data_IF_034601309438
#
_entry.id   IF_034601309438
#
_cell.length_a   1.000
_cell.length_b   1.000
_cell.length_c   1.000
_cell.angle_alpha   90.00
_cell.angle_beta   90.00
_cell.angle_gamma   90.00
#
_symmetry.space_group_name_H-M   'P 1'
#
loop_
_entity.id
_entity.type
_entity.pdbx_description
1 polymer ?
#
# COMPACT_ATOMS: atom_id res chain seq x y z
N UNK A 1 15.63 -18.28 -14.62
CA UNK A 1 16.31 -16.97 -13.80
C UNK A 1 15.46 -17.06 -12.53
N UNK A 2 16.25 -17.06 -11.16
CA UNK A 2 15.15 -16.47 -10.08
C UNK A 2 15.35 -14.92 -9.79
N UNK A 3 14.25 -14.08 -10.10
CA UNK A 3 14.33 -12.55 -9.97
C UNK A 3 15.25 -12.17 -8.27
N UNK A 4 16.38 -11.84 -8.81
CA UNK A 4 16.95 -11.66 -7.36
C UNK A 4 16.58 -10.10 -6.91
N UNK A 5 14.88 -9.78 -6.49
CA UNK A 5 14.68 -8.58 -6.18
C UNK A 5 14.42 -8.30 -4.69
N UNK A 6 15.38 -7.87 -3.98
CA UNK A 6 15.12 -7.32 -3.02
C UNK A 6 14.35 -6.47 -2.62
N UNK A 7 13.07 -6.27 -1.39
CA UNK A 7 12.23 -5.58 -1.78
C UNK A 7 12.61 -4.26 -1.75
N UNK A 8 11.88 -3.16 -2.16
CA UNK A 8 11.68 -1.76 -2.50
C UNK A 8 12.24 -1.32 -1.00
N UNK A 9 13.05 -0.24 -0.31
CA UNK A 9 13.27 -0.14 0.54
C UNK A 9 12.98 1.40 1.05
N UNK A 10 12.22 1.80 2.14
CA UNK A 10 12.02 3.42 2.46
C UNK A 10 12.38 3.38 3.58
N UNK A 11 13.06 5.13 3.90
CA UNK A 11 14.37 5.25 4.84
C UNK A 11 13.25 6.24 5.73
N UNK A 12 13.53 7.01 7.12
CA UNK A 12 13.08 7.37 7.80
C UNK A 12 14.14 8.30 9.05
N UNK A 13 14.06 9.16 9.23
CA UNK A 13 14.85 9.83 10.33
C UNK A 13 14.33 9.37 11.81
N UNK A 14 12.82 9.58 12.01
CA UNK A 14 11.91 9.50 13.00
C UNK A 14 10.94 8.17 13.11
N UNK A 15 10.99 7.61 12.53
CA UNK A 15 10.11 6.70 12.79
C UNK A 15 8.93 6.74 12.12
N UNK A 16 8.52 7.37 12.21
CA UNK A 16 6.84 8.29 11.63
C UNK A 16 6.83 8.40 10.07
N UNK A 17 7.32 9.19 9.33
CA UNK A 17 7.63 8.73 8.21
C UNK A 17 8.13 8.08 7.05
N UNK A 18 8.27 7.83 6.28
CA UNK A 18 9.08 7.16 5.14
C UNK A 18 9.30 7.65 4.11
N UNK A 19 9.91 8.86 3.98
CA UNK A 19 9.66 9.87 2.66
C UNK A 19 10.60 9.41 1.44
N UNK A 20 11.57 8.64 1.86
CA UNK A 20 12.40 8.81 1.00
C UNK A 20 13.02 7.27 0.55
N UNK A 21 13.60 7.10 -0.48
CA UNK A 21 13.83 5.71 -1.30
C UNK A 21 15.08 5.42 -0.60
N UNK A 22 16.37 6.19 -0.83
CA UNK A 22 17.38 6.08 -0.24
C UNK A 22 18.25 6.80 0.85
N UNK A 23 19.18 6.12 1.77
CA UNK A 23 19.86 6.45 2.79
C UNK A 23 20.79 8.02 2.45
N UNK A 24 21.32 7.90 1.20
CA UNK A 24 21.89 9.07 0.85
C UNK A 24 20.69 10.41 0.57
N UNK A 25 19.64 9.99 0.23
CA UNK A 25 18.25 11.26 0.01
C UNK A 25 17.94 11.97 1.28
N UNK A 26 18.08 10.51 2.49
CA UNK A 26 17.63 11.03 3.99
C UNK A 26 18.34 11.81 4.33
N UNK A 27 19.79 11.42 4.11
CA UNK A 27 20.99 12.27 4.82
C UNK A 27 21.06 13.25 4.30
N UNK A 28 20.97 13.78 3.20
CA UNK A 28 21.09 15.05 2.21
C UNK A 28 19.68 15.87 2.73
N UNK A 29 18.69 15.07 2.97
CA UNK A 29 17.20 16.14 3.30
C UNK A 29 17.57 16.54 4.68
N UNK A 30 17.72 15.45 5.67
CA UNK A 30 17.97 15.84 7.09
C UNK A 30 19.00 16.44 7.79
N UNK A 31 20.27 16.82 6.88
CA UNK A 31 21.56 17.29 7.31
C UNK A 31 22.12 15.66 8.57
N UNK A 32 21.82 14.42 7.86
CA UNK A 32 22.60 13.15 9.16
C UNK A 32 23.91 13.44 9.32
N UNK A 33 24.19 12.91 10.35
CA UNK A 33 25.89 12.89 10.58
C UNK A 33 25.94 11.11 10.75
N UNK A 34 27.23 10.58 10.81
CA UNK A 34 27.77 9.79 11.61
C UNK A 34 27.53 9.35 12.61
N UNK A 35 26.47 8.10 13.09
CA UNK A 35 26.11 8.23 14.47
C UNK A 35 24.52 8.33 14.36
N UNK A 36 24.22 9.00 14.05
CA UNK A 36 22.58 9.39 13.88
C UNK A 36 22.18 8.03 13.55
N UNK A 37 20.90 7.73 14.13
CA UNK A 37 20.06 6.40 14.56
C UNK A 37 18.87 6.85 13.25
N UNK A 38 19.18 6.03 12.43
CA UNK A 38 17.67 6.45 11.51
C UNK A 38 16.96 4.68 11.15
N UNK A 39 16.16 5.06 10.37
CA UNK A 39 15.18 3.97 10.17
C UNK A 39 14.93 3.45 8.88
N UNK A 40 15.01 2.04 8.56
CA UNK A 40 14.74 1.59 7.20
C UNK A 40 13.82 0.15 7.21
N UNK A 41 12.64 -0.05 6.21
CA UNK A 41 12.05 -0.69 6.03
C UNK A 41 11.69 -1.16 4.77
N UNK A 42 11.09 -2.59 4.68
CA UNK A 42 10.79 -2.74 3.39
C UNK A 42 9.44 -2.31 3.01
N UNK A 43 9.18 -2.15 1.45
CA UNK A 43 7.82 -2.04 1.00
C UNK A 43 6.80 -2.81 0.23
N UNK A 44 5.73 -2.86 1.18
CA UNK A 44 4.66 -3.41 0.70
C UNK A 44 3.45 -2.81 -0.31
N UNK A 45 3.47 -2.85 -1.44
CA UNK A 45 2.76 -2.40 -2.20
C UNK A 45 1.66 -2.30 -2.00
N UNK A 46 0.41 -2.30 -2.37
CA UNK A 46 -1.00 -2.48 -2.44
C UNK A 46 -1.20 -3.16 -3.70
N UNK A 47 -2.30 -4.22 -3.41
CA UNK A 47 -3.03 -4.87 -4.88
C UNK A 47 -4.26 -3.78 -5.41
N UNK A 48 -4.85 -4.45 -6.37
CA UNK A 48 -6.11 -3.20 -6.65
C UNK A 48 -7.62 -3.98 -6.42
N UNK A 49 -7.61 -5.20 -5.60
CA UNK A 49 -8.65 -5.89 -4.49
C UNK A 49 -9.22 -5.28 -3.19
N UNK A 50 -9.31 -3.87 -3.31
CA UNK A 50 -10.18 -2.70 -2.56
C UNK A 50 -11.76 -3.41 -2.54
N UNK A 51 -12.42 -3.59 -3.15
CA UNK A 51 -13.87 -3.85 -3.03
C UNK A 51 -14.04 -4.96 -3.84
N UNK A 52 -14.83 -6.21 -3.91
CA UNK A 52 -15.70 -7.30 -4.38
C UNK A 52 -17.01 -6.95 -4.76
N UNK A 53 -17.33 -8.12 -5.44
CA UNK A 53 -18.88 -8.11 -5.85
C UNK A 53 -19.97 -8.02 -4.42
N UNK A 54 -19.35 -8.94 -3.18
CA UNK A 54 -20.36 -8.81 -2.29
C UNK A 54 -20.43 -7.84 -1.58
N UNK A 55 -18.98 -7.07 -1.46
CA UNK A 55 -19.41 -5.73 -0.57
C UNK A 55 -20.49 -4.99 -1.45
N UNK A 56 -20.24 -4.87 -2.54
CA UNK A 56 -21.24 -3.98 -3.40
C UNK A 56 -22.88 -4.57 -3.16
N UNK A 57 -23.21 -5.74 -3.25
CA UNK A 57 -24.21 -6.26 -2.94
C UNK A 57 -25.28 -6.42 -1.84
N UNK A 58 -24.29 -6.38 -0.61
CA UNK A 58 -24.71 -5.93 1.19
C UNK A 58 -24.82 -4.63 1.02
N UNK A 59 -24.04 -3.71 0.42
CA UNK A 59 -24.12 -2.50 0.59
C UNK A 59 -26.38 -1.92 -0.32
N UNK A 60 -26.24 -2.42 -1.27
CA UNK A 60 -27.55 -2.68 -2.21
C UNK A 60 -28.55 -3.07 -1.14
N UNK A 61 -28.09 -4.36 -0.28
CA UNK A 61 -29.25 -4.87 0.73
C UNK A 61 -29.61 -3.94 1.86
N UNK A 62 -28.57 -3.28 2.38
CA UNK A 62 -28.67 -2.86 3.29
C UNK A 62 -29.47 -1.26 2.87
N UNK A 63 -29.30 -0.83 1.74
CA UNK A 63 -30.22 0.51 1.35
C UNK A 63 -31.39 0.04 0.97
N UNK A 64 -31.71 -1.42 0.58
CA UNK A 64 -32.84 -1.95 0.42
C UNK A 64 -33.57 -2.06 1.41
N UNK A 65 -33.33 -2.38 2.41
CA UNK A 65 -33.91 -2.78 3.62
C UNK A 65 -34.33 -1.09 3.99
N UNK A 66 -33.31 -0.22 4.04
CA UNK A 66 -33.81 1.16 4.99
C UNK A 66 -35.18 1.81 3.90
N UNK A 67 -35.55 1.39 2.73
CA UNK A 67 -36.21 1.65 2.16
C UNK A 67 -37.56 0.24 2.44
N UNK A 68 -37.51 -0.93 2.45
CA UNK A 68 -38.66 -1.32 2.12
C UNK A 68 -38.94 -2.46 3.45
N UNK A 69 -37.93 -2.01 4.57
CA UNK A 69 -38.13 -2.43 5.97
C UNK A 69 -38.29 -4.24 5.65
N UNK A 70 -39.19 -4.80 6.62
CA UNK A 70 -39.41 -6.33 6.53
C UNK A 70 -40.14 -6.85 5.30
N UNK A 71 -40.00 -5.81 3.95
CA UNK A 71 -40.49 -6.30 3.00
C UNK A 71 -39.26 -6.59 1.86
N UNK A 72 -38.20 -6.58 2.62
CA UNK A 72 -36.84 -6.20 1.39
C UNK A 72 -35.84 -7.45 2.03
N UNK A 73 -36.31 -8.54 2.70
CA UNK A 73 -35.92 -9.51 3.26
C UNK A 73 -35.09 -10.71 2.20
N UNK A 74 -35.55 -10.44 0.37
CA UNK A 74 -34.81 -11.27 -0.34
C UNK A 74 -34.05 -10.21 -1.32
N UNK A 75 -33.82 -8.92 -1.04
CA UNK A 75 -33.48 -7.99 -2.01
C UNK A 75 -31.99 -7.39 -1.05
N UNK A 76 -30.80 -7.26 -2.93
CA UNK A 76 -30.89 -7.70 -4.10
C UNK A 76 -31.31 -9.37 -3.91
N UNK A 77 -31.96 -9.90 -4.55
CA UNK A 77 -31.84 -11.43 -5.14
C UNK A 77 -30.78 -11.93 -6.47
N UNK A 78 -29.72 -11.75 -6.20
CA UNK A 78 -28.82 -12.10 -7.22
C UNK A 78 -28.34 -12.90 -7.67
N UNK A 79 -28.28 -13.60 -8.82
CA UNK A 79 -27.36 -14.78 -9.10
C UNK A 79 -26.28 -14.95 -9.31
N UNK A 80 -25.53 -16.11 -9.39
CA UNK A 80 -24.25 -16.97 -9.06
C UNK A 80 -23.66 -16.09 -10.22
N UNK A 81 -24.16 -15.78 -11.89
CA UNK A 81 -23.57 -15.61 -12.92
C UNK A 81 -23.32 -13.95 -13.04
N UNK A 82 -24.38 -13.55 -12.26
CA UNK A 82 -24.77 -11.93 -12.28
C UNK A 82 -23.89 -11.29 -11.04
N UNK A 83 -23.57 -12.22 -9.62
CA UNK A 83 -22.51 -11.72 -8.88
C UNK A 83 -20.89 -12.21 -9.63
N UNK A 84 -20.71 -13.03 -10.53
CA UNK A 84 -19.50 -13.16 -11.50
C UNK A 84 -19.10 -12.57 -11.79
N UNK A 85 -20.52 -11.88 -13.11
CA UNK A 85 -20.23 -10.36 -14.04
C UNK A 85 -19.37 -9.43 -12.84
N UNK A 86 -20.44 -9.11 -11.80
CA UNK A 86 -19.98 -7.51 -11.36
C UNK A 86 -18.39 -7.81 -10.82
N UNK A 87 -18.33 -9.18 -10.48
CA UNK A 87 -17.24 -9.40 -9.23
C UNK A 87 -15.94 -8.96 -10.50
N UNK A 88 -16.03 -9.68 -12.05
CA UNK A 88 -14.93 -9.44 -13.07
C UNK A 88 -15.40 -8.07 -13.57
N UNK A 89 -15.92 -7.40 -13.69
CA UNK A 89 -15.91 -6.04 -13.69
C UNK A 89 -15.38 -5.34 -12.58
N UNK A 90 -15.25 -4.77 -11.53
CA UNK A 90 -14.82 -4.27 -10.34
C UNK A 90 -13.71 -4.54 -10.31
N UNK A 91 -13.06 -5.76 -10.25
CA UNK A 91 -11.36 -6.46 -10.32
C UNK A 91 -10.75 -5.67 -11.60
N UNK A 92 -11.36 -5.63 -12.84
CA UNK A 92 -11.08 -4.48 -13.96
C UNK A 92 -10.70 -3.34 -13.66
N UNK A 93 -11.66 -3.04 -13.08
CA UNK A 93 -12.22 -1.45 -13.29
C UNK A 93 -10.92 -1.11 -12.05
N UNK A 94 -10.98 -1.40 -10.87
CA UNK A 94 -9.67 -1.34 -9.66
C UNK A 94 -8.46 -1.18 -10.36
N UNK A 95 -8.08 -2.70 -11.03
CA UNK A 95 -6.83 -2.53 -11.70
C UNK A 95 -6.47 -1.41 -12.47
N UNK A 96 -7.10 -0.90 -13.60
CA UNK A 96 -7.44 0.75 -14.26
C UNK A 96 -6.86 1.72 -13.90
N UNK A 97 -8.18 2.02 -12.36
CA UNK A 97 -8.16 3.39 -11.99
C UNK A 97 -8.06 3.20 -10.43
N UNK A 98 -8.22 2.05 -10.16
CA UNK A 98 -7.10 2.42 -8.13
C UNK A 98 -6.01 1.85 -8.35
N UNK A 99 -5.17 1.86 -8.86
CA UNK A 99 -3.87 2.08 -8.31
C UNK A 99 -3.03 2.64 -7.31
N UNK A 100 -2.79 2.20 -6.36
CA UNK A 100 -2.54 2.82 -5.46
C UNK A 100 -1.02 4.20 -5.76
N UNK A 101 -0.98 4.69 -5.33
CA UNK A 101 0.05 5.52 -5.02
C UNK A 101 0.87 6.02 -3.78
N UNK A 102 0.19 4.79 -2.93
CA UNK A 102 1.21 5.02 -1.27
C UNK A 102 1.25 3.66 -1.16
N UNK A 103 1.61 3.43 0.03
CA UNK A 103 2.44 1.92 0.11
C UNK A 103 2.40 1.55 1.80
N UNK A 104 2.91 0.63 2.09
CA UNK A 104 3.04 0.09 3.36
C UNK A 104 4.43 -0.03 3.64
N UNK A 105 4.97 0.09 4.95
CA UNK A 105 6.16 -0.28 5.27
C UNK A 105 6.14 -1.19 6.41
N UNK A 106 6.91 -1.84 6.14
CA UNK A 106 7.03 -3.30 7.21
C UNK A 106 8.49 -3.73 7.24
N UNK A 107 8.68 -4.71 8.39
CA UNK A 107 10.14 -4.89 8.90
C UNK A 107 10.67 -3.98 9.18
N UNK A 108 10.25 -2.92 9.81
CA UNK A 108 11.12 -1.77 10.22
C UNK A 108 11.89 -2.16 10.92
N UNK A 109 13.04 -1.65 10.54
CA UNK A 109 14.75 -1.92 11.22
C UNK A 109 15.64 -0.52 11.56
N UNK A 110 16.19 -0.16 12.40
CA UNK A 110 17.02 0.48 13.09
C UNK A 110 18.67 0.78 12.12
N UNK A 111 19.10 1.92 11.75
CA UNK A 111 20.53 1.72 11.01
C UNK A 111 21.17 3.11 11.31
N UNK A 112 22.41 2.86 12.16
CA UNK A 112 23.37 3.57 12.70
C UNK A 112 24.11 3.95 11.51
N UNK A 113 23.85 5.54 11.19
CA UNK A 113 24.67 6.11 10.23
C UNK A 113 26.03 5.82 10.56
N UNK A 114 27.20 5.31 9.30
CA UNK A 114 28.68 5.21 9.45
C UNK A 114 29.36 6.06 8.67
N UNK A 115 30.32 6.62 8.62
CA UNK A 115 31.30 7.39 7.63
C UNK A 115 31.47 6.69 6.27
N UNK A 116 31.27 5.03 6.34
CA UNK A 116 31.23 4.62 5.45
C UNK A 116 30.01 5.02 4.23
N UNK A 117 28.44 5.05 4.76
CA UNK A 117 27.48 5.82 4.31
C UNK A 117 27.53 7.51 3.49
N UNK A 118 28.46 8.12 4.44
CA UNK A 118 28.48 9.49 4.11
C UNK A 118 29.25 9.47 2.99
N UNK A 119 30.60 8.86 2.95
CA UNK A 119 31.05 8.67 1.41
C UNK A 119 30.66 8.10 0.27
N UNK A 120 29.90 7.60 0.43
CA UNK A 120 28.93 6.60 -0.45
C UNK A 120 27.67 7.98 -0.93
N UNK A 121 27.23 8.45 0.15
CA UNK A 121 26.56 9.55 -0.29
C UNK A 121 26.82 10.65 -0.95
N UNK A 122 28.19 11.37 -0.45
CA UNK A 122 28.99 11.92 -1.45
C UNK A 122 29.55 11.75 -2.95
N UNK A 123 29.78 10.67 -2.83
CA UNK A 123 30.43 10.35 -4.31
C UNK A 123 30.03 9.41 -5.26
N UNK A 124 28.26 9.47 -5.13
CA UNK A 124 27.78 9.13 -6.24
C UNK A 124 26.83 10.36 -6.74
N UNK A 125 27.08 11.49 -7.70
CA UNK A 125 26.22 12.15 -8.32
C UNK A 125 25.19 11.65 -8.91
#
# INVERSE_FOLDING_TARGET
>A
MQPNTKPRQAWSHNNDTFPCDTLRELINKYGLEPGDVVHIGDVEEHGTDWIDASDVIEQIADRGADYGGEFADDFPDVSAEAKAELDAFLARWQAEHCVASFFLVVNVRQHTITEADMEEATCNP
#
